data_IF_255608174429
#
_entry.id   IF_255608174429
#
_cell.length_a   1.000
_cell.length_b   1.000
_cell.length_c   1.000
_cell.angle_alpha   90.00
_cell.angle_beta   90.00
_cell.angle_gamma   90.00
#
_symmetry.space_group_name_H-M   'P 1'
#
loop_
_entity.id
_entity.type
_entity.pdbx_description
1 polymer ?
#
# COMPACT_ATOMS: atom_id res chain seq x y z
N UNK A 1 5.51 -3.10 9.01
CA UNK A 1 4.02 -3.10 9.17
C UNK A 1 3.39 -1.51 8.70
N UNK A 2 4.43 -0.73 9.93
CA UNK A 2 3.69 0.87 10.07
C UNK A 2 3.71 1.51 8.81
N UNK A 3 4.64 1.43 8.09
CA UNK A 3 5.09 1.86 6.82
C UNK A 3 3.34 1.37 5.67
N UNK A 4 3.07 0.44 5.68
CA UNK A 4 1.46 0.18 4.83
C UNK A 4 0.77 0.61 5.43
N UNK A 5 0.62 0.48 6.51
CA UNK A 5 -0.78 1.07 7.55
C UNK A 5 -0.70 2.82 7.08
N UNK A 6 0.48 3.45 7.05
CA UNK A 6 0.59 4.23 6.93
C UNK A 6 0.18 5.23 5.36
N UNK A 7 0.81 3.85 4.33
CA UNK A 7 0.49 4.17 3.08
C UNK A 7 -0.93 4.03 2.84
N UNK A 8 -1.61 3.17 3.37
CA UNK A 8 -3.27 2.86 2.74
C UNK A 8 -3.99 4.06 3.69
N UNK A 9 -3.66 4.50 4.77
CA UNK A 9 -4.05 5.89 5.51
C UNK A 9 -4.54 6.55 4.49
N UNK A 10 -2.80 6.98 3.74
CA UNK A 10 -2.69 8.20 3.43
C UNK A 10 -3.42 8.02 1.69
N UNK A 11 -3.65 6.79 1.13
CA UNK A 11 -4.48 6.60 0.05
C UNK A 11 -5.61 6.83 0.37
N UNK A 12 -6.37 6.42 1.45
CA UNK A 12 -7.69 6.50 2.26
C UNK A 12 -7.79 8.31 1.98
N UNK A 13 -7.06 9.12 2.60
CA UNK A 13 -7.61 10.28 2.43
C UNK A 13 -7.57 11.23 1.20
N UNK A 14 -7.21 10.57 -0.19
CA UNK A 14 -7.73 10.74 -1.26
C UNK A 14 -6.54 12.24 -1.57
N UNK A 15 -5.28 12.34 -0.67
CA UNK A 15 -4.87 13.60 -0.73
C UNK A 15 -3.25 13.11 -1.19
N UNK A 16 -3.09 12.09 -1.66
CA UNK A 16 -2.10 11.56 -2.59
C UNK A 16 -2.09 10.92 -3.96
N UNK A 17 -2.04 10.60 -4.99
CA UNK A 17 -2.11 9.67 -5.83
C UNK A 17 -0.96 8.61 -5.42
N UNK A 18 -1.50 7.28 -6.01
CA UNK A 18 -0.50 6.06 -6.01
C UNK A 18 0.53 6.28 -6.64
N UNK A 19 0.94 7.23 -6.78
CA UNK A 19 2.26 7.49 -8.05
C UNK A 19 3.22 8.20 -6.90
N UNK A 20 2.43 9.46 -6.62
CA UNK A 20 3.58 9.69 -5.05
C UNK A 20 3.61 8.94 -3.81
N UNK A 21 2.84 8.20 -3.61
CA UNK A 21 3.10 7.34 -2.27
C UNK A 21 3.59 6.18 -2.91
N UNK A 22 3.92 5.68 -4.08
CA UNK A 22 5.08 4.73 -4.83
C UNK A 22 6.36 5.35 -4.44
N UNK A 23 6.18 6.12 -4.83
CA UNK A 23 7.55 7.20 -4.97
C UNK A 23 8.07 7.30 -3.44
N UNK A 24 7.40 7.81 -2.46
CA UNK A 24 7.45 7.84 -0.81
C UNK A 24 8.12 6.43 -0.22
N UNK A 25 7.38 5.53 -0.37
CA UNK A 25 7.31 4.53 0.02
C UNK A 25 8.38 3.60 -0.23
N UNK A 26 8.86 3.59 -1.53
CA UNK A 26 9.87 3.33 -2.64
C UNK A 26 8.87 1.48 -3.22
N UNK A 27 8.26 1.42 -3.00
CA UNK A 27 7.12 0.52 -3.64
C UNK A 27 6.76 0.69 -5.09
N UNK A 28 6.38 -0.43 -5.79
CA UNK A 28 6.55 -0.53 -7.23
C UNK A 28 4.38 -0.38 -7.70
N UNK A 29 3.95 0.42 -8.46
CA UNK A 29 2.57 1.05 -8.62
C UNK A 29 1.64 -0.48 -8.81
N UNK A 30 2.47 -1.57 -9.06
CA UNK A 30 1.67 -2.77 -9.12
C UNK A 30 1.77 -3.46 -7.94
N UNK A 31 2.31 -3.04 -7.29
CA UNK A 31 2.34 -3.85 -5.54
C UNK A 31 1.54 -2.74 -5.15
N UNK A 32 1.26 -1.33 -4.73
CA UNK A 32 0.44 -0.77 -4.47
C UNK A 32 -0.85 -0.86 -4.57
N UNK A 33 -1.50 -0.93 -6.29
CA UNK A 33 -2.91 -1.57 -6.66
C UNK A 33 -3.36 -2.72 -6.15
N UNK A 34 -2.44 -3.92 -6.07
CA UNK A 34 -2.80 -5.60 -5.30
C UNK A 34 -3.09 -4.81 -3.83
N UNK A 35 -2.07 -4.12 -3.05
CA UNK A 35 -2.63 -4.13 -2.06
C UNK A 35 -3.97 -2.95 -1.51
N UNK A 36 -4.06 -2.30 -2.46
CA UNK A 36 -5.56 -1.28 -2.20
C UNK A 36 -6.45 -2.70 -3.05
N UNK A 37 -6.47 -3.07 -3.67
CA UNK A 37 -7.48 -4.43 -4.03
C UNK A 37 -7.40 -5.34 -3.04
N UNK A 38 -6.55 -5.55 -2.25
CA UNK A 38 -6.58 -6.46 -0.84
C UNK A 38 -7.46 -5.46 0.14
N UNK A 39 -6.87 -4.07 0.10
CA UNK A 39 -7.74 -3.43 1.36
C UNK A 39 -9.13 -3.26 1.18
N UNK A 40 -9.48 -2.79 -0.06
CA UNK A 40 -11.01 -2.92 -0.69
C UNK A 40 -11.82 -4.25 -0.17
N UNK A 41 -11.14 -5.26 -0.62
CA UNK A 41 -11.46 -6.68 -0.41
C UNK A 41 -11.65 -7.46 1.28
N UNK A 42 -11.10 -6.53 1.86
CA UNK A 42 -11.02 -7.44 3.31
C UNK A 42 -9.90 -6.39 4.62
N UNK A 43 -10.34 -5.35 4.43
CA UNK A 43 -10.03 -4.14 5.70
C UNK A 43 -8.43 -4.11 5.88
N UNK A 44 -7.65 -3.76 6.89
CA UNK A 44 -6.10 -3.14 7.06
C UNK A 44 -5.33 -4.95 7.75
N UNK A 45 -6.26 -5.92 8.21
CA UNK A 45 -6.33 -7.25 8.62
C UNK A 45 -5.36 -7.94 7.45
N UNK A 46 -6.13 -7.72 5.75
CA UNK A 46 -5.59 -8.14 4.70
C UNK A 46 -4.65 -7.48 3.79
N UNK A 47 -3.66 -6.64 5.03
CA UNK A 47 -2.40 -6.04 4.30
C UNK A 47 -1.19 -6.56 5.31
N UNK A 48 -1.37 -8.47 5.25
CA UNK A 48 -0.17 -8.78 6.06
C UNK A 48 1.23 -7.97 5.77
N UNK A 49 2.30 -8.62 6.49
CA UNK A 49 3.61 -7.99 6.13
C UNK A 49 4.24 -8.23 4.49
N UNK A 50 4.58 -7.41 4.11
CA UNK A 50 5.39 -7.45 3.28
C UNK A 50 6.29 -8.55 2.95
N UNK A 51 6.27 -9.94 2.21
CA UNK A 51 6.97 -10.60 2.11
C UNK A 51 7.79 -9.45 1.33
N UNK A 52 9.06 -8.97 1.48
CA UNK A 52 9.69 -8.35 1.03
C UNK A 52 10.67 -8.92 -0.27
N UNK A 53 9.95 -8.87 -1.26
CA UNK A 53 10.09 -9.72 -2.50
C UNK A 53 11.32 -9.76 -2.81
N UNK A 54 11.81 -10.97 -2.47
CA UNK A 54 13.38 -11.43 -2.79
C UNK A 54 13.48 -12.05 -4.07
N UNK A 55 13.73 -10.96 -4.98
CA UNK A 55 13.77 -10.72 -6.94
C UNK A 55 13.91 -9.91 -7.10
#
# INVERSE_FOLDING_TARGET
MEELIKFVTLAQTERFTLTELCEQFRISRKTAYKHLERYAAGSIEALGPFPLLGV
#
